data_IF_908019814524
#
_entry.id   IF_908019814524
#
_cell.length_a   1.000
_cell.length_b   1.000
_cell.length_c   1.000
_cell.angle_alpha   90.00
_cell.angle_beta   90.00
_cell.angle_gamma   90.00
#
_symmetry.space_group_name_H-M   'P 1'
#
loop_
_entity.id
_entity.type
_entity.pdbx_description
1 polymer ?
#
# COMPACT_ATOMS: atom_id res chain seq x y z
N UNK A 1 2.88 32.37 -5.13
CA UNK A 1 3.99 31.27 -5.17
C UNK A 1 3.41 29.65 -4.95
N UNK A 2 3.43 29.02 -6.13
CA UNK A 2 2.76 27.66 -6.28
C UNK A 2 3.66 26.70 -5.25
N UNK A 3 3.02 26.11 -4.10
CA UNK A 3 3.36 25.01 -3.63
C UNK A 3 3.72 23.96 -4.03
N UNK A 4 4.31 22.98 -4.37
CA UNK A 4 4.90 21.78 -5.00
C UNK A 4 4.20 20.83 -4.35
N UNK A 5 2.98 20.15 -4.07
CA UNK A 5 2.61 18.91 -3.91
C UNK A 5 2.96 17.97 -4.41
N UNK A 6 4.07 17.14 -4.25
CA UNK A 6 4.41 16.10 -4.82
C UNK A 6 3.79 14.72 -4.41
N UNK A 7 2.92 13.88 -5.21
CA UNK A 7 2.55 12.88 -4.56
C UNK A 7 3.10 11.64 -4.21
N UNK A 8 2.78 11.72 -3.16
CA UNK A 8 4.51 10.66 -2.96
C UNK A 8 4.01 8.53 -2.90
N UNK A 9 2.84 8.82 -4.05
CA UNK A 9 2.13 7.88 -4.07
C UNK A 9 0.98 6.53 -2.92
N UNK A 10 0.58 6.20 -2.66
CA UNK A 10 0.00 4.73 -3.90
C UNK A 10 -1.55 4.45 -3.53
N UNK A 11 -2.36 4.80 -4.79
CA UNK A 11 -4.21 4.70 -4.65
C UNK A 11 -3.94 2.60 -3.71
N UNK A 12 -2.91 2.11 -3.98
CA UNK A 12 -3.02 0.56 -3.58
C UNK A 12 -1.68 -0.13 -4.09
N UNK A 13 -1.47 -0.88 -2.86
CA UNK A 13 -0.57 -1.86 -3.29
C UNK A 13 -0.50 -3.08 -3.08
N UNK A 14 0.38 -4.29 -3.62
CA UNK A 14 0.27 -5.58 -3.91
C UNK A 14 1.39 -5.80 -2.40
N UNK A 15 0.51 -6.40 -1.29
CA UNK A 15 1.44 -6.91 -0.05
C UNK A 15 1.55 -9.07 -0.22
N UNK A 16 2.67 -9.14 0.25
CA UNK A 16 2.52 -10.44 0.75
C UNK A 16 1.69 -10.79 1.89
N UNK A 17 1.06 -12.07 2.58
CA UNK A 17 0.80 -12.43 3.64
C UNK A 17 1.30 -11.90 4.51
N UNK A 18 2.87 -12.19 4.35
CA UNK A 18 3.91 -11.62 5.69
C UNK A 18 3.72 -10.02 6.11
N UNK A 19 3.84 -9.52 4.94
CA UNK A 19 4.21 -7.56 4.79
C UNK A 19 2.32 -7.52 5.34
N UNK A 20 1.26 -7.87 5.25
CA UNK A 20 0.46 -7.23 5.40
C UNK A 20 0.20 -7.95 7.03
N UNK A 21 0.21 -8.92 7.36
CA UNK A 21 0.15 -9.01 8.87
C UNK A 21 1.35 -8.40 9.90
N UNK A 22 2.21 -8.20 9.44
CA UNK A 22 3.60 -6.98 9.70
C UNK A 22 3.12 -5.66 9.81
N UNK A 23 1.97 -5.33 9.17
CA UNK A 23 1.38 -4.08 9.30
C UNK A 23 1.11 -3.63 10.42
N UNK A 24 1.41 -2.29 10.86
CA UNK A 24 1.07 -1.87 12.47
C UNK A 24 -0.39 -1.38 12.44
N UNK A 25 -0.68 -1.37 13.61
CA UNK A 25 -2.52 -0.66 13.32
C UNK A 25 -2.46 0.06 12.68
N UNK A 26 -2.33 1.28 13.06
CA UNK A 26 -2.31 2.64 12.31
C UNK A 26 -2.06 2.55 11.06
N UNK A 27 -1.31 2.00 10.08
CA UNK A 27 -0.95 1.54 9.14
C UNK A 27 -2.50 1.10 8.23
N UNK A 28 -2.84 0.11 9.15
CA UNK A 28 -3.64 -0.95 8.75
C UNK A 28 -5.41 -0.52 9.22
N UNK A 29 -5.29 0.72 9.97
CA UNK A 29 -6.06 1.56 10.14
C UNK A 29 -6.93 2.30 8.99
N UNK A 30 -5.54 2.91 8.01
CA UNK A 30 -5.77 3.84 6.94
C UNK A 30 -6.30 2.57 5.75
N UNK A 31 -6.22 1.12 6.04
CA UNK A 31 -6.73 0.66 4.44
C UNK A 31 -8.54 0.70 4.44
N UNK A 32 -8.87 0.82 3.65
CA UNK A 32 -10.23 1.35 2.59
C UNK A 32 -10.79 -0.29 2.23
N UNK A 33 -9.78 -0.81 1.69
CA UNK A 33 -10.24 -2.26 1.03
C UNK A 33 -9.10 -2.88 0.83
N UNK A 34 -9.51 -4.53 1.24
CA UNK A 34 -8.10 -5.51 0.62
C UNK A 34 -9.01 -6.26 0.26
N UNK A 35 -8.05 -7.00 -1.05
CA UNK A 35 -8.17 -8.13 -1.77
C UNK A 35 -7.84 -9.04 -2.01
N UNK A 36 -7.74 -10.65 -2.12
CA UNK A 36 -7.00 -11.92 -2.23
C UNK A 36 -6.61 -11.72 -3.52
N UNK A 37 -5.38 -11.83 -4.22
CA UNK A 37 -4.66 -12.22 -5.47
C UNK A 37 -4.67 -13.96 -5.54
N UNK A 38 -5.22 -14.51 -5.70
CA UNK A 38 -4.79 -15.82 -5.68
C UNK A 38 -3.49 -16.09 -6.43
N UNK A 39 -2.50 -16.94 -6.20
CA UNK A 39 -1.44 -17.10 -7.01
C UNK A 39 -1.59 -18.07 -8.51
N UNK A 40 -1.25 -17.22 -9.38
CA UNK A 40 -1.61 -18.24 -10.94
C UNK A 40 -1.00 -19.04 -10.84
N UNK A 41 -2.16 -20.30 -11.20
CA UNK A 41 -1.69 -21.97 -11.48
C UNK A 41 -0.60 -22.19 -12.22
N UNK A 42 0.10 -22.54 -11.66
CA UNK A 42 1.53 -22.87 -12.73
C UNK A 42 2.75 -21.87 -12.15
N UNK A 43 2.37 -21.69 -11.82
CA UNK A 43 3.54 -20.29 -10.76
C UNK A 43 4.44 -20.69 -9.47
N UNK A 44 4.58 -21.27 -8.94
CA UNK A 44 5.03 -21.78 -7.30
C UNK A 44 5.90 -20.72 -6.79
N UNK A 45 6.51 -19.92 -7.40
CA UNK A 45 7.38 -18.67 -6.81
C UNK A 45 6.27 -17.49 -6.10
N UNK A 46 5.15 -17.49 -7.04
CA UNK A 46 4.33 -16.29 -6.69
C UNK A 46 3.14 -16.69 -5.45
N UNK A 47 3.54 -16.71 -4.07
CA UNK A 47 2.40 -17.10 -3.10
C UNK A 47 1.07 -16.37 -3.46
N UNK A 48 -0.07 -16.49 -3.07
CA UNK A 48 -1.19 -15.28 -3.03
C UNK A 48 -0.71 -14.12 -2.65
N UNK A 49 -0.91 -12.95 -2.74
CA UNK A 49 -0.44 -11.40 -2.21
C UNK A 49 -1.75 -11.33 -2.00
N UNK A 50 -1.93 -9.76 -1.39
CA UNK A 50 -3.21 -8.98 -0.88
C UNK A 50 -2.77 -7.61 -1.47
N UNK A 51 -3.56 -7.47 -2.50
CA UNK A 51 -3.87 -5.91 -2.76
C UNK A 51 -4.06 -5.51 -1.63
N UNK A 52 -3.90 -3.59 -1.33
CA UNK A 52 -4.41 -2.78 -0.19
C UNK A 52 -5.09 -1.73 -0.99
N UNK A 53 -6.12 -1.39 -0.82
CA UNK A 53 -6.00 0.10 -0.88
C UNK A 53 -6.49 1.27 0.14
N UNK A 54 -5.77 2.47 0.11
CA UNK A 54 -6.29 3.01 1.24
C UNK A 54 -7.02 4.12 0.92
N UNK A 55 -7.44 4.51 2.15
CA UNK A 55 -8.96 5.25 1.95
C UNK A 55 -8.31 7.00 1.85
N UNK A 56 -7.20 7.46 1.80
CA UNK A 56 -6.73 8.43 2.00
C UNK A 56 -5.07 8.19 1.25
N UNK A 57 -4.75 9.04 -0.14
CA UNK A 57 -3.65 9.66 -0.52
C UNK A 57 -3.16 10.33 0.56
N UNK A 58 -1.85 9.99 0.86
CA UNK A 58 -0.97 10.84 1.57
C UNK A 58 0.16 12.17 0.52
N UNK A 59 -0.95 12.80 0.90
CA UNK A 59 0.07 14.12 0.59
C UNK A 59 1.24 14.79 1.67
N UNK A 60 2.18 14.58 1.53
CA UNK A 60 3.46 15.53 1.67
C UNK A 60 4.12 16.80 0.80
N UNK A 61 4.29 17.81 1.85
CA UNK A 61 4.90 19.07 0.96
C UNK A 61 6.77 18.75 1.42
N UNK A 62 6.76 19.21 -0.07
CA UNK A 62 8.72 18.47 -0.23
C UNK A 62 9.29 19.70 0.33
N UNK A 63 9.79 19.44 2.14
CA UNK A 63 10.64 20.00 2.47
C UNK A 63 10.79 18.67 3.87
N UNK A 64 9.92 17.66 4.25
CA UNK A 64 10.56 17.17 5.31
C UNK A 64 10.97 15.48 4.88
N UNK A 65 12.04 16.03 4.44
CA UNK A 65 13.43 14.70 4.86
C UNK A 65 14.01 15.22 5.74
N UNK A 66 13.96 14.51 6.95
CA UNK A 66 14.66 14.27 8.33
C UNK A 66 15.39 13.19 8.73
#
# INVERSE_FOLDING_TARGET
MAQIINMLRIDSEDLTIEQYLSLREKDKAKIKETRIIPPRLGDPTVGGKIRVTYTHPIYAPLGEAK
#
